data_IF_182321164419
#
_entry.id   IF_182321164419
#
_cell.length_a   1.000
_cell.length_b   1.000
_cell.length_c   1.000
_cell.angle_alpha   90.00
_cell.angle_beta   90.00
_cell.angle_gamma   90.00
#
_symmetry.space_group_name_H-M   'P 1'
#
loop_
_entity.id
_entity.type
_entity.pdbx_description
1 polymer ?
#
# COMPACT_ATOMS: atom_id res chain seq x y z
N UNK A 1 17.69 88.45 49.25
CA UNK A 1 17.25 89.09 47.70
C UNK A 1 16.99 87.22 46.41
N UNK A 2 16.20 87.52 46.59
CA UNK A 2 16.14 87.06 45.14
C UNK A 2 16.52 85.66 44.41
N UNK A 3 16.73 84.53 44.49
CA UNK A 3 15.81 83.38 43.38
C UNK A 3 16.34 83.00 42.20
N UNK A 4 16.41 82.11 42.15
CA UNK A 4 15.80 81.23 41.21
C UNK A 4 16.66 79.88 40.98
N UNK A 5 15.34 78.81 40.94
CA UNK A 5 15.17 77.65 40.39
C UNK A 5 15.85 77.59 38.99
N UNK A 6 15.88 76.87 38.13
CA UNK A 6 15.72 76.24 37.17
C UNK A 6 16.31 74.97 36.70
N UNK A 7 15.36 73.78 36.84
CA UNK A 7 14.37 73.15 35.65
C UNK A 7 15.03 72.10 35.13
N UNK A 8 14.55 71.02 35.41
CA UNK A 8 13.91 70.09 34.34
C UNK A 8 15.33 69.26 33.44
N UNK A 9 15.84 68.17 34.19
CA UNK A 9 16.73 66.79 33.15
C UNK A 9 15.40 66.01 34.00
N UNK A 10 14.74 66.00 32.24
CA UNK A 10 13.66 64.83 32.73
C UNK A 10 14.92 63.39 31.84
N UNK A 11 15.31 62.41 32.81
CA UNK A 11 15.84 61.49 32.34
C UNK A 11 14.58 60.37 31.48
N UNK A 12 14.87 60.82 30.37
CA UNK A 12 13.88 59.75 29.89
C UNK A 12 15.18 58.56 29.10
N UNK A 13 14.47 57.18 30.66
CA UNK A 13 14.76 55.73 30.47
C UNK A 13 14.03 55.00 29.19
N UNK A 14 14.22 55.24 28.06
CA UNK A 14 13.90 54.55 26.91
C UNK A 14 14.37 52.39 27.39
N UNK A 15 13.22 52.48 27.91
CA UNK A 15 13.08 50.65 28.24
C UNK A 15 13.65 49.77 26.95
N UNK A 16 14.29 49.74 26.34
CA UNK A 16 14.46 48.83 24.92
C UNK A 16 14.13 47.82 25.15
N UNK A 17 12.71 47.58 25.45
CA UNK A 17 11.99 46.45 25.50
C UNK A 17 12.78 45.17 24.14
N UNK A 18 12.91 44.54 24.17
CA UNK A 18 13.82 43.31 23.32
C UNK A 18 12.77 42.60 23.42
N UNK A 19 12.02 42.48 22.40
CA UNK A 19 10.82 41.69 21.98
C UNK A 19 11.71 40.99 21.20
N UNK A 20 13.04 39.51 21.76
CA UNK A 20 12.86 38.81 21.34
C UNK A 20 11.50 37.67 20.78
N UNK A 21 11.21 37.91 19.76
CA UNK A 21 10.34 36.99 19.19
C UNK A 21 10.97 35.94 18.81
N UNK A 22 10.91 35.08 19.48
CA UNK A 22 11.21 33.54 19.72
C UNK A 22 10.96 32.86 18.07
N UNK A 23 11.02 32.79 17.02
CA UNK A 23 10.74 31.87 16.00
C UNK A 23 11.29 30.60 16.35
N UNK A 24 10.24 30.17 17.32
CA UNK A 24 9.55 29.09 17.79
C UNK A 24 8.84 28.62 16.20
N UNK A 25 9.27 28.32 15.20
CA UNK A 25 8.72 27.37 14.64
C UNK A 25 7.95 26.01 15.26
N UNK A 26 6.86 26.39 15.95
CA UNK A 26 5.66 25.55 16.28
C UNK A 26 5.98 23.90 14.88
N UNK A 27 6.61 23.16 15.74
CA UNK A 27 6.70 21.70 15.67
C UNK A 27 5.41 21.65 15.46
N UNK A 28 4.40 21.10 14.51
CA UNK A 28 3.11 21.31 14.75
C UNK A 28 2.90 19.63 15.62
N UNK A 29 2.37 19.61 16.86
CA UNK A 29 2.27 18.57 17.70
C UNK A 29 2.00 17.73 16.83
N UNK A 30 2.81 16.48 17.09
CA UNK A 30 2.56 15.23 15.79
C UNK A 30 1.66 14.27 16.88
N UNK A 31 0.41 13.93 16.54
CA UNK A 31 0.02 12.90 16.90
C UNK A 31 0.50 12.11 17.80
N UNK A 32 0.10 11.34 19.53
CA UNK A 32 0.89 10.62 19.95
C UNK A 32 0.18 9.09 19.24
N UNK A 33 2.00 8.54 18.74
CA UNK A 33 1.67 7.66 17.66
C UNK A 33 2.23 6.25 18.90
N UNK A 34 1.22 5.47 19.03
CA UNK A 34 2.05 4.40 20.45
C UNK A 34 3.03 3.41 19.33
N UNK A 35 3.95 3.13 19.92
CA UNK A 35 5.40 2.56 19.73
C UNK A 35 6.07 3.52 18.52
N UNK A 36 5.36 4.77 18.12
CA UNK A 36 6.53 4.78 16.70
C UNK A 36 7.07 6.48 17.33
N UNK A 37 8.08 6.17 17.23
CA UNK A 37 9.23 7.15 17.80
C UNK A 37 9.00 8.74 16.58
N UNK A 38 9.03 9.99 17.02
CA UNK A 38 8.55 11.46 16.98
C UNK A 38 9.88 12.11 16.93
N UNK A 39 9.84 13.10 15.90
CA UNK A 39 11.25 14.34 16.05
C UNK A 39 11.02 15.54 15.24
N UNK A 40 11.83 16.74 15.45
CA UNK A 40 11.75 17.58 14.70
C UNK A 40 12.36 17.23 13.41
N UNK A 41 12.00 17.83 12.34
CA UNK A 41 12.29 17.16 10.96
C UNK A 41 13.61 17.49 11.17
N UNK A 42 14.37 18.42 11.19
CA UNK A 42 15.55 19.16 11.40
C UNK A 42 16.40 18.19 11.88
N UNK A 43 16.53 17.66 12.93
CA UNK A 43 17.30 16.69 13.49
C UNK A 43 17.00 15.52 13.03
N UNK A 44 16.54 15.04 12.16
CA UNK A 44 16.62 13.73 11.19
C UNK A 44 17.18 14.60 9.65
N UNK A 45 17.63 16.01 9.56
CA UNK A 45 18.25 16.49 7.82
C UNK A 45 16.70 16.73 7.50
N UNK A 46 15.95 17.03 7.73
CA UNK A 46 14.50 17.43 7.00
C UNK A 46 14.52 18.61 7.11
N UNK A 47 13.40 19.46 6.42
CA UNK A 47 13.26 20.92 7.24
C UNK A 47 11.77 20.92 6.79
N UNK A 48 11.42 21.95 8.22
CA UNK A 48 9.89 21.50 8.54
C UNK A 48 9.31 22.74 7.79
N UNK A 49 9.58 23.56 7.19
CA UNK A 49 9.40 24.66 6.15
C UNK A 49 8.76 23.79 4.86
N UNK A 50 9.45 23.26 4.53
CA UNK A 50 9.32 22.36 3.37
C UNK A 50 8.40 21.32 3.33
N UNK A 51 8.36 20.49 4.61
CA UNK A 51 7.09 19.63 5.12
C UNK A 51 5.71 20.43 4.94
N UNK A 52 5.85 21.71 5.38
CA UNK A 52 4.75 21.92 5.23
C UNK A 52 3.94 22.42 3.77
N UNK A 53 4.87 22.51 2.65
CA UNK A 53 4.06 22.47 1.45
C UNK A 53 3.57 21.39 1.35
N UNK A 54 3.48 20.17 1.89
CA UNK A 54 2.60 19.20 1.67
C UNK A 54 1.30 19.17 1.83
N UNK A 55 1.00 20.53 3.14
CA UNK A 55 -0.28 20.07 3.11
C UNK A 55 -1.00 21.34 2.76
N UNK A 56 -0.41 22.22 1.74
CA UNK A 56 -0.56 23.54 1.30
C UNK A 56 -1.41 23.09 -0.09
N UNK A 57 -0.54 22.07 -0.68
CA UNK A 57 -0.48 21.28 -1.67
C UNK A 57 -1.60 20.01 -1.74
N UNK A 58 -2.02 19.39 -0.96
CA UNK A 58 -3.03 18.49 -0.44
C UNK A 58 -4.46 19.29 0.11
N UNK A 59 -4.37 20.26 0.24
CA UNK A 59 -5.50 21.32 0.60
C UNK A 59 -6.07 21.91 -0.35
N UNK A 60 -4.96 22.30 -1.32
CA UNK A 60 -5.47 22.67 -2.76
C UNK A 60 -5.96 21.94 -3.87
N UNK A 61 -5.88 20.85 -3.56
CA UNK A 61 -6.46 19.23 -4.27
C UNK A 61 -8.00 19.50 -3.19
N UNK A 62 -8.10 19.36 -2.45
CA UNK A 62 -9.32 19.26 -1.42
C UNK A 62 -10.36 20.49 -2.08
N UNK A 63 -9.74 22.05 -1.77
CA UNK A 63 -10.61 23.00 -2.03
C UNK A 63 -11.30 23.23 -4.23
N UNK A 64 -10.12 22.17 -4.21
CA UNK A 64 -10.69 21.83 -5.93
C UNK A 64 -11.30 20.74 -6.32
N UNK A 65 -12.19 20.06 -5.16
CA UNK A 65 -12.69 18.78 -5.19
C UNK A 65 -12.09 17.53 -5.93
N UNK A 66 -10.81 17.72 -6.23
CA UNK A 66 -10.41 16.51 -6.66
C UNK A 66 -10.14 15.17 -5.87
N UNK A 67 -9.97 15.62 -4.78
CA UNK A 67 -10.04 14.79 -3.52
C UNK A 67 -11.22 15.12 -1.98
N UNK A 68 -11.73 14.62 -1.59
CA UNK A 68 -12.64 14.70 -0.65
C UNK A 68 -11.62 15.28 0.76
N UNK A 69 -10.06 13.96 0.43
CA UNK A 69 -9.91 14.26 1.72
C UNK A 69 -8.19 12.89 1.86
N UNK A 70 -7.31 13.84 2.40
CA UNK A 70 -5.66 12.74 2.93
C UNK A 70 -5.37 12.30 4.01
N UNK A 71 -4.33 11.90 4.28
CA UNK A 71 -3.65 11.66 5.07
C UNK A 71 -2.64 11.63 4.78
N UNK A 72 -1.35 12.50 5.23
CA UNK A 72 0.21 12.28 5.01
C UNK A 72 0.98 11.71 5.92
N UNK A 73 1.50 11.19 5.57
CA UNK A 73 3.03 10.86 6.88
C UNK A 73 4.10 10.96 6.77
N UNK A 74 5.14 11.62 7.14
CA UNK A 74 6.86 11.26 6.43
C UNK A 74 7.49 10.73 7.42
N UNK A 75 8.56 9.85 7.63
CA UNK A 75 8.81 9.28 8.45
C UNK A 75 10.42 9.37 8.01
N UNK A 76 11.78 9.73 8.94
CA UNK A 76 13.05 9.12 8.37
C UNK A 76 13.72 9.07 9.73
N UNK A 77 14.73 7.65 9.40
CA UNK A 77 15.35 7.32 10.31
C UNK A 77 15.03 6.70 11.56
N UNK A 78 13.73 5.97 10.90
CA UNK A 78 12.80 5.55 12.07
C UNK A 78 12.01 6.79 13.01
N UNK A 79 11.78 7.80 12.76
CA UNK A 79 10.93 8.89 13.52
C UNK A 79 10.17 9.27 12.56
N UNK A 80 9.18 9.91 12.87
CA UNK A 80 7.75 10.52 12.31
C UNK A 80 8.49 12.43 12.24
N UNK A 81 8.05 12.93 11.39
CA UNK A 81 8.59 14.21 11.48
C UNK A 81 7.15 14.97 10.51
N UNK A 82 6.05 14.22 10.21
CA UNK A 82 5.02 14.98 9.48
C UNK A 82 3.93 13.84 9.55
N UNK A 83 2.81 14.19 10.23
CA UNK A 83 1.62 13.62 9.94
C UNK A 83 0.70 14.83 10.08
N UNK A 84 -0.70 14.46 9.16
CA UNK A 84 -1.41 15.54 8.43
C UNK A 84 -2.38 14.71 8.37
N UNK A 85 -3.69 15.21 8.75
CA UNK A 85 -5.14 14.54 8.26
C UNK A 85 -5.92 15.88 7.91
N UNK A 86 -6.08 15.80 6.44
CA UNK A 86 -7.07 16.66 5.69
C UNK A 86 -8.35 16.97 5.14
N UNK A 87 -9.21 17.48 4.94
CA UNK A 87 -10.53 17.39 4.70
C UNK A 87 -11.54 16.53 4.98
N UNK A 88 -12.18 15.53 4.35
CA UNK A 88 -13.29 14.90 5.13
C UNK A 88 -13.28 13.21 4.42
N UNK A 89 -13.64 12.71 5.53
CA UNK A 89 -13.11 11.11 5.10
C UNK A 89 -14.39 10.32 4.51
N UNK A 90 -15.41 11.21 4.41
CA UNK A 90 -17.00 11.06 4.16
C UNK A 90 -17.13 12.21 3.37
N UNK A 91 -17.76 12.72 2.62
CA UNK A 91 -18.09 13.55 1.65
C UNK A 91 -19.59 13.85 1.63
N UNK A 92 -20.24 12.83 1.76
CA UNK A 92 -21.94 12.61 2.24
C UNK A 92 -21.95 13.19 3.45
N UNK A 93 -21.51 12.86 4.40
CA UNK A 93 -21.53 12.81 5.95
C UNK A 93 -21.56 14.41 6.58
N UNK A 94 -20.40 14.97 5.52
CA UNK A 94 -19.25 15.78 6.29
C UNK A 94 -18.30 15.28 6.97
N UNK A 95 -18.08 14.09 7.63
CA UNK A 95 -17.26 13.66 8.13
C UNK A 95 -15.63 13.92 8.38
N UNK A 96 -15.33 14.59 9.63
CA UNK A 96 -13.75 15.15 9.11
C UNK A 96 -12.78 14.33 8.59
N UNK A 97 -11.71 14.01 8.06
CA UNK A 97 -10.29 12.92 7.85
C UNK A 97 -9.71 12.80 9.41
N UNK A 98 -9.46 12.29 10.03
CA UNK A 98 -8.83 11.90 11.26
C UNK A 98 -7.35 10.67 11.03
N UNK A 99 -6.41 10.98 11.39
CA UNK A 99 -4.97 10.24 11.47
C UNK A 99 -5.57 8.57 11.37
N UNK A 100 -6.40 8.24 12.36
CA UNK A 100 -6.68 7.11 12.14
C UNK A 100 -7.74 6.76 11.22
N UNK A 101 -8.14 7.04 10.30
CA UNK A 101 -9.05 7.00 9.26
C UNK A 101 -8.31 5.52 8.68
N UNK A 102 -9.63 4.65 8.43
CA UNK A 102 -9.51 3.44 7.73
C UNK A 102 -9.30 3.49 6.50
N UNK A 103 -8.09 3.52 5.24
CA UNK A 103 -7.88 3.30 4.26
C UNK A 103 -7.99 1.83 3.61
N UNK A 104 -8.97 1.80 2.39
CA UNK A 104 -8.64 0.82 1.35
C UNK A 104 -7.14 0.47 0.59
N UNK A 105 -5.88 0.14 1.21
CA UNK A 105 -4.61 0.20 0.64
C UNK A 105 -4.38 -0.55 -0.62
N UNK A 106 -5.43 -1.25 -1.02
CA UNK A 106 -5.43 -2.56 -2.21
C UNK A 106 -3.77 -2.91 -2.94
N UNK A 107 -3.28 -2.21 -4.05
CA UNK A 107 -1.98 -2.52 -4.14
C UNK A 107 -1.06 -2.85 -3.10
N UNK A 108 -0.70 -1.99 -1.86
CA UNK A 108 0.11 -1.64 -1.42
C UNK A 108 -0.15 -2.83 0.06
N UNK A 109 -1.29 -3.57 0.00
CA UNK A 109 -0.94 -5.09 0.71
C UNK A 109 -0.12 -5.88 -0.05
N UNK A 110 0.14 -5.92 -0.99
CA UNK A 110 1.32 -6.83 -1.84
C UNK A 110 2.99 -7.23 -1.08
N UNK A 111 3.41 -5.61 -0.65
CA UNK A 111 4.66 -6.16 0.16
C UNK A 111 4.49 -6.86 1.64
N UNK A 112 3.29 -6.43 2.62
CA UNK A 112 3.21 -7.70 2.96
C UNK A 112 2.53 -8.39 3.06
N UNK A 113 2.05 -8.92 2.32
CA UNK A 113 1.46 -10.82 1.86
C UNK A 113 3.24 -11.09 1.76
N UNK A 114 3.84 -10.29 0.89
CA UNK A 114 5.26 -11.06 0.13
C UNK A 114 5.98 -11.45 1.93
N UNK A 115 5.92 -9.85 2.54
CA UNK A 115 6.59 -10.17 3.76
C UNK A 115 6.53 -11.35 4.81
N UNK A 116 5.22 -12.15 4.52
CA UNK A 116 4.39 -12.49 5.56
C UNK A 116 4.34 -13.98 5.14
N UNK A 117 4.98 -13.99 3.38
CA UNK A 117 5.39 -15.37 2.87
C UNK A 117 7.02 -15.72 3.12
N UNK A 118 7.45 -14.89 3.12
CA UNK A 118 8.86 -14.55 3.13
C UNK A 118 9.19 -15.08 4.51
N UNK A 119 8.61 -14.58 5.53
CA UNK A 119 8.55 -14.98 7.14
C UNK A 119 9.07 -16.35 7.42
N UNK A 120 8.23 -17.35 6.39
CA UNK A 120 7.47 -18.50 6.42
C UNK A 120 9.33 -19.24 5.72
N UNK A 121 9.73 -18.55 4.82
CA UNK A 121 11.07 -18.87 3.73
C UNK A 121 11.88 -18.65 4.91
N UNK A 122 12.27 -17.92 5.78
CA UNK A 122 13.11 -18.04 6.95
C UNK A 122 13.03 -18.95 8.01
N UNK A 123 11.59 -19.65 8.17
CA UNK A 123 11.68 -20.60 8.84
C UNK A 123 12.04 -21.85 8.33
N UNK A 124 12.23 -22.10 7.05
CA UNK A 124 12.54 -23.43 6.27
C UNK A 124 11.21 -24.00 5.87
N UNK A 125 10.18 -23.32 6.10
CA UNK A 125 8.75 -23.99 5.91
C UNK A 125 8.91 -24.45 4.00
N UNK A 126 9.54 -23.27 3.17
CA UNK A 126 9.44 -23.91 1.73
C UNK A 126 11.20 -23.64 1.21
N UNK A 127 11.42 -23.79 -0.08
CA UNK A 127 12.16 -23.16 -1.35
C UNK A 127 11.53 -22.17 -2.35
N UNK A 128 11.64 -21.18 -2.67
CA UNK A 128 11.49 -20.16 -3.82
C UNK A 128 11.27 -20.92 -4.92
N UNK A 129 11.90 -22.68 -5.17
CA UNK A 129 11.83 -23.32 -6.59
C UNK A 129 10.94 -24.35 -5.83
N UNK A 130 10.04 -24.43 -4.79
CA UNK A 130 8.97 -25.40 -5.07
C UNK A 130 7.70 -25.02 -5.43
N UNK A 131 6.92 -25.92 -6.36
CA UNK A 131 5.91 -25.76 -6.87
C UNK A 131 4.81 -25.38 -5.88
N UNK A 132 4.32 -24.67 -5.85
CA UNK A 132 2.49 -23.88 -5.38
C UNK A 132 1.64 -25.20 -5.14
N UNK A 133 2.01 -26.28 -6.03
CA UNK A 133 0.86 -26.99 -5.87
C UNK A 133 1.18 -28.40 -4.75
N UNK A 134 2.29 -28.21 -4.40
CA UNK A 134 2.71 -28.67 -2.87
C UNK A 134 1.30 -28.27 -1.68
N UNK A 135 1.07 -27.21 -2.02
CA UNK A 135 -0.10 -26.56 -1.35
C UNK A 135 -1.19 -25.98 -1.67
N UNK A 136 -1.52 -25.71 -3.01
CA UNK A 136 -2.57 -25.85 -3.62
C UNK A 136 -2.38 -26.54 -4.54
N UNK A 137 -3.01 -27.90 -4.47
CA UNK A 137 -3.41 -28.73 -5.34
C UNK A 137 -4.07 -28.71 -7.27
N UNK A 138 -4.96 -27.34 -6.44
CA UNK A 138 -5.67 -27.34 -8.03
C UNK A 138 -4.49 -26.84 -9.20
N UNK A 139 -3.54 -25.83 -8.56
CA UNK A 139 -2.52 -25.43 -9.83
C UNK A 139 -1.70 -26.87 -10.15
N UNK A 140 -1.66 -28.31 -9.73
CA UNK A 140 -0.95 -28.83 -10.36
C UNK A 140 -0.97 -28.89 -11.62
N UNK A 141 -1.87 -29.37 -12.67
CA UNK A 141 -1.90 -29.31 -14.10
C UNK A 141 -2.43 -27.86 -15.23
N UNK A 142 -1.70 -27.27 -14.77
CA UNK A 142 -2.09 -25.71 -15.24
C UNK A 142 -1.87 -26.44 -16.83
N UNK A 143 -2.41 -25.38 -17.30
CA UNK A 143 -2.31 -24.96 -18.59
C UNK A 143 -2.32 -23.82 -19.38
N UNK A 144 -1.96 -23.67 -20.48
CA UNK A 144 -1.27 -22.47 -21.11
C UNK A 144 -2.70 -22.10 -22.67
N UNK A 145 -3.34 -21.18 -22.63
CA UNK A 145 -4.18 -20.61 -23.66
C UNK A 145 -2.57 -20.18 -25.03
N UNK A 146 -2.75 -20.43 -25.98
CA UNK A 146 -2.14 -20.00 -27.85
C UNK A 146 -3.14 -19.88 -28.22
N UNK A 147 -2.58 -18.53 -29.34
CA UNK A 147 -3.59 -18.28 -30.12
C UNK A 147 -4.08 -19.25 -31.11
N UNK A 148 -5.09 -19.55 -31.42
CA UNK A 148 -5.58 -20.31 -32.74
C UNK A 148 -5.44 -19.68 -33.70
N UNK A 149 -4.77 -21.17 -34.95
CA UNK A 149 -4.87 -20.52 -35.83
C UNK A 149 -5.79 -19.83 -36.54
N UNK A 150 -5.70 -18.90 -37.75
CA UNK A 150 -6.76 -18.21 -38.63
C UNK A 150 -7.91 -18.99 -38.84
N UNK A 151 -7.56 -21.12 -39.45
CA UNK A 151 -8.89 -21.85 -40.02
C UNK A 151 -9.48 -22.05 -38.77
N UNK A 152 -8.99 -22.08 -37.53
CA UNK A 152 -9.26 -22.56 -36.58
C UNK A 152 -10.38 -21.77 -35.22
N UNK A 153 -10.08 -20.50 -35.77
CA UNK A 153 -10.71 -19.64 -34.85
C UNK A 153 -12.79 -19.74 -34.86
N UNK A 154 -13.02 -20.46 -35.69
CA UNK A 154 -14.46 -21.06 -35.43
C UNK A 154 -14.91 -21.44 -34.51
N UNK A 155 -13.82 -22.23 -33.17
CA UNK A 155 -14.30 -22.62 -32.16
C UNK A 155 -14.01 -22.40 -30.96
N UNK A 156 -13.15 -20.76 -30.89
CA UNK A 156 -12.31 -20.18 -30.03
C UNK A 156 -11.46 -19.53 -30.34
N UNK A 157 -11.03 -18.20 -29.52
CA UNK A 157 -9.61 -17.43 -29.77
C UNK A 157 -8.47 -18.28 -28.95
N UNK A 158 -8.65 -19.02 -28.74
CA UNK A 158 -7.05 -20.02 -28.34
C UNK A 158 -7.55 -21.42 -28.14
N UNK A 159 -6.67 -22.30 -28.05
CA UNK A 159 -6.33 -23.51 -28.03
C UNK A 159 -5.90 -23.46 -26.34
N UNK A 160 -5.61 -24.41 -25.58
CA UNK A 160 -5.01 -25.30 -24.87
C UNK A 160 -3.91 -25.96 -24.75
N UNK A 161 -2.30 -26.01 -24.40
CA UNK A 161 -1.38 -27.08 -24.32
C UNK A 161 -1.08 -27.13 -22.71
N UNK A 162 -0.50 -28.22 -22.38
CA UNK A 162 0.24 -28.52 -20.96
C UNK A 162 0.90 -26.95 -21.12
N UNK A 163 1.36 -26.84 -19.34
CA UNK A 163 2.60 -25.99 -18.64
C UNK A 163 3.44 -27.13 -18.86
N UNK A 164 4.83 -26.36 -19.17
CA UNK A 164 6.10 -27.02 -19.75
C UNK A 164 6.86 -27.09 -18.29
N UNK A 165 6.35 -26.17 -17.10
CA UNK A 165 6.79 -26.59 -15.84
C UNK A 165 5.66 -25.98 -14.75
N UNK A 166 5.97 -26.33 -13.69
CA UNK A 166 4.72 -26.09 -12.31
C UNK A 166 5.13 -24.77 -12.35
N UNK A 167 4.19 -24.14 -11.63
CA UNK A 167 4.46 -23.33 -11.36
C UNK A 167 5.09 -22.76 -9.84
N UNK A 168 6.21 -21.96 -10.04
CA UNK A 168 6.90 -21.87 -8.64
C UNK A 168 6.62 -20.81 -7.24
N UNK A 169 7.05 -20.87 -6.52
CA UNK A 169 6.74 -20.09 -5.40
C UNK A 169 7.16 -18.47 -5.85
N UNK A 170 7.99 -18.63 -6.31
CA UNK A 170 9.12 -17.36 -7.07
C UNK A 170 8.60 -16.70 -7.76
N UNK A 171 8.06 -17.46 -8.87
CA UNK A 171 7.25 -17.12 -10.22
C UNK A 171 6.35 -16.14 -9.36
N UNK A 172 5.22 -16.60 -8.72
CA UNK A 172 3.94 -16.12 -7.77
C UNK A 172 4.51 -14.26 -7.12
N UNK A 173 5.77 -14.60 -6.79
CA UNK A 173 6.16 -13.38 -5.85
C UNK A 173 7.09 -12.65 -7.05
N UNK A 174 7.25 -13.11 -8.30
CA UNK A 174 7.88 -12.00 -9.41
C UNK A 174 7.10 -11.71 -10.49
N UNK A 175 5.63 -11.86 -10.32
CA UNK A 175 4.21 -12.13 -11.33
C UNK A 175 4.77 -12.62 -12.67
N UNK A 176 5.56 -13.56 -12.60
CA UNK A 176 5.96 -14.74 -13.80
C UNK A 176 5.79 -15.77 -14.23
N UNK A 177 4.29 -15.91 -13.35
CA UNK A 177 3.38 -17.35 -13.18
C UNK A 177 2.79 -17.61 -14.84
N UNK A 178 2.20 -16.19 -15.25
CA UNK A 178 1.13 -16.39 -16.22
C UNK A 178 0.00 -16.41 -16.31
N UNK A 179 -0.39 -16.05 -14.87
CA UNK A 179 -1.49 -15.89 -14.33
C UNK A 179 -2.38 -15.34 -14.77
N UNK A 180 -3.78 -15.79 -15.10
CA UNK A 180 -4.93 -14.35 -15.85
C UNK A 180 -4.92 -13.23 -15.02
N UNK A 181 -5.66 -12.42 -15.62
CA UNK A 181 -5.78 -11.00 -15.20
C UNK A 181 -7.01 -10.37 -15.70
N UNK A 182 -7.56 -9.52 -14.99
CA UNK A 182 -8.83 -8.51 -15.92
C UNK A 182 -8.20 -7.56 -16.96
N UNK A 183 -6.84 -7.09 -17.02
CA UNK A 183 -6.23 -5.99 -17.69
C UNK A 183 -5.92 -6.00 -18.98
N UNK A 184 -5.35 -7.68 -19.31
CA UNK A 184 -4.82 -8.26 -20.41
C UNK A 184 -4.85 -9.92 -20.46
N UNK A 185 -4.10 -9.98 -21.81
CA UNK A 185 -3.77 -11.45 -22.03
C UNK A 185 -4.87 -11.94 -22.85
N UNK A 186 -4.82 -13.32 -23.35
CA UNK A 186 -5.69 -14.11 -24.00
C UNK A 186 -7.11 -14.30 -23.00
N UNK A 187 -6.80 -14.96 -22.29
CA UNK A 187 -7.45 -15.24 -21.02
C UNK A 187 -8.56 -14.30 -20.36
N UNK A 188 -8.42 -12.90 -21.05
CA UNK A 188 -8.81 -11.56 -20.06
C UNK A 188 -10.32 -12.32 -19.85
N UNK A 189 -11.24 -12.45 -20.71
CA UNK A 189 -12.51 -12.47 -20.61
C UNK A 189 -13.12 -13.11 -20.33
N UNK A 190 -12.63 -14.81 -20.09
CA UNK A 190 -12.97 -15.79 -18.90
C UNK A 190 -12.54 -15.36 -17.49
N UNK A 191 -11.74 -14.62 -17.10
CA UNK A 191 -11.00 -13.81 -16.08
C UNK A 191 -12.15 -13.06 -15.58
N UNK A 192 -12.19 -12.28 -16.40
CA UNK A 192 -13.35 -10.73 -16.45
C UNK A 192 -14.93 -11.66 -15.79
N UNK A 193 -15.33 -12.87 -17.12
CA UNK A 193 -16.93 -13.53 -16.76
C UNK A 193 -16.46 -14.51 -14.91
N UNK A 194 -15.49 -15.08 -14.72
CA UNK A 194 -15.12 -15.74 -13.20
C UNK A 194 -15.17 -14.38 -12.37
N UNK A 195 -14.03 -13.35 -12.37
CA UNK A 195 -14.54 -12.35 -11.41
C UNK A 195 -16.08 -11.57 -10.94
N UNK A 196 -16.73 -12.07 -12.30
CA UNK A 196 -18.19 -11.63 -12.03
C UNK A 196 -18.93 -12.52 -11.17
N UNK A 197 -18.50 -13.70 -11.13
CA UNK A 197 -19.42 -14.39 -10.59
C UNK A 197 -18.66 -14.75 -8.47
N UNK A 198 -17.82 -13.64 -8.46
CA UNK A 198 -17.62 -13.30 -7.15
C UNK A 198 -18.72 -12.85 -6.16
N UNK A 199 -19.14 -13.39 -5.00
CA UNK A 199 -19.99 -13.19 -3.70
C UNK A 199 -19.67 -12.47 -2.54
N UNK A 200 -19.95 -12.09 -1.57
CA UNK A 200 -19.65 -11.71 -0.64
C UNK A 200 -19.23 -13.01 0.35
N UNK A 201 -19.41 -14.26 0.23
CA UNK A 201 -19.36 -14.96 0.90
C UNK A 201 -17.86 -15.71 0.67
N UNK A 202 -17.33 -15.51 -0.75
CA UNK A 202 -16.48 -16.38 -1.41
C UNK A 202 -15.01 -15.87 -0.45
N UNK A 203 -14.27 -17.05 -0.09
CA UNK A 203 -12.86 -17.00 0.50
C UNK A 203 -11.77 -16.99 -0.76
N UNK A 204 -10.86 -16.77 -0.12
CA UNK A 204 -9.58 -16.19 -1.19
C UNK A 204 -9.65 -17.94 -1.58
N UNK A 205 -9.42 -19.39 -0.75
CA UNK A 205 -9.94 -20.33 -1.42
C UNK A 205 -10.53 -20.62 -2.25
N UNK A 206 -11.33 -20.17 -2.51
CA UNK A 206 -12.54 -20.33 -3.29
C UNK A 206 -12.14 -19.70 -4.76
N UNK A 207 -11.50 -18.62 -4.49
CA UNK A 207 -11.11 -17.72 -5.64
C UNK A 207 -10.40 -18.72 -6.32
N UNK A 208 -9.35 -19.09 -5.39
CA UNK A 208 -7.87 -20.02 -6.02
C UNK A 208 -8.67 -21.49 -6.53
N UNK A 209 -9.23 -21.80 -6.67
CA UNK A 209 -9.98 -22.43 -7.36
C UNK A 209 -10.55 -21.99 -8.59
N UNK A 210 -11.59 -21.32 -8.83
CA UNK A 210 -11.75 -20.63 -9.96
C UNK A 210 -10.70 -20.25 -10.39
N UNK A 211 -9.56 -19.43 -9.97
CA UNK A 211 -8.60 -18.75 -11.14
C UNK A 211 -7.51 -20.63 -11.51
N UNK A 212 -7.92 -21.18 -10.82
CA UNK A 212 -6.62 -22.34 -11.51
C UNK A 212 -7.41 -23.15 -12.18
N UNK A 213 -8.76 -22.97 -12.67
CA UNK A 213 -9.89 -23.37 -13.43
C UNK A 213 -9.53 -23.05 -14.95
N UNK A 214 -8.80 -21.70 -14.73
CA UNK A 214 -8.42 -21.36 -16.42
C UNK A 214 -7.31 -21.35 -17.08
N UNK A 215 -6.81 -21.07 -18.38
CA UNK A 215 -5.59 -21.59 -18.69
C UNK A 215 -4.38 -20.15 -18.41
N UNK A 216 -3.36 -20.38 -18.00
CA UNK A 216 -2.43 -19.56 -17.96
C UNK A 216 -2.12 -18.55 -19.27
N UNK A 217 -1.93 -17.33 -19.44
CA UNK A 217 -1.45 -16.43 -20.42
C UNK A 217 -0.60 -16.72 -21.05
N UNK A 218 0.95 -17.30 -20.54
CA UNK A 218 1.80 -17.41 -20.78
C UNK A 218 2.79 -18.68 -20.37
N UNK A 219 3.74 -19.31 -20.82
CA UNK A 219 4.15 -20.35 -19.91
C UNK A 219 4.79 -20.04 -19.02
N UNK A 220 5.25 -20.61 -16.97
CA UNK A 220 5.43 -19.97 -16.19
C UNK A 220 7.06 -19.76 -16.56
N UNK A 221 7.31 -18.49 -16.00
CA UNK A 221 8.44 -18.15 -15.76
C UNK A 221 9.21 -17.07 -17.60
N UNK A 222 8.35 -17.17 -18.64
CA UNK A 222 8.59 -16.40 -19.94
C UNK A 222 8.44 -15.39 -19.94
N UNK A 223 7.28 -14.97 -19.25
CA UNK A 223 7.19 -13.05 -19.13
C UNK A 223 7.11 -12.41 -17.75
N UNK A 224 6.64 -11.32 -17.62
CA UNK A 224 6.24 -10.69 -16.49
C UNK A 224 4.61 -9.91 -16.79
N UNK A 225 3.66 -10.32 -16.32
CA UNK A 225 2.86 -10.12 -16.27
C UNK A 225 1.49 -9.63 -15.00
N UNK A 226 1.99 -7.79 -14.40
CA UNK A 226 1.20 -7.71 -13.70
C UNK A 226 -0.37 -8.73 -13.40
N UNK A 227 -0.87 -9.38 -12.01
CA UNK A 227 -2.07 -9.77 -12.11
C UNK A 227 -2.46 -10.41 -10.49
N UNK A 228 -2.95 -11.61 -10.21
CA UNK A 228 -3.28 -12.25 -8.99
C UNK A 228 -2.45 -12.62 -8.64
N UNK A 229 -1.13 -13.08 -8.73
CA UNK A 229 -0.20 -13.62 -8.18
C UNK A 229 -0.54 -13.64 -6.82
N UNK A 230 -0.51 -12.01 -6.03
CA UNK A 230 -0.11 -11.76 -4.78
C UNK A 230 -1.80 -12.19 -4.05
N UNK A 231 -2.77 -12.74 -4.69
CA UNK A 231 -3.58 -12.94 -4.24
C UNK A 231 -3.20 -15.09 -3.33
N UNK A 232 -2.66 -15.21 -4.62
CA UNK A 232 -1.93 -16.92 -4.52
C UNK A 232 -0.73 -16.99 -3.33
N UNK A 233 -0.33 -15.76 -3.20
CA UNK A 233 0.41 -15.55 -2.08
C UNK A 233 -0.32 -15.07 -0.76
N UNK A 234 -1.16 -15.11 -0.23
CA UNK A 234 -1.87 -15.02 0.63
C UNK A 234 -2.39 -16.39 1.13
N UNK A 235 -2.93 -17.14 0.02
CA UNK A 235 -3.59 -18.29 0.10
C UNK A 235 -2.48 -19.29 0.61
N UNK A 236 -0.99 -19.26 -0.18
CA UNK A 236 0.02 -19.67 0.46
C UNK A 236 0.30 -19.63 2.07
N UNK A 237 0.41 -18.23 2.55
CA UNK A 237 0.15 -17.83 3.99
C UNK A 237 -0.90 -18.39 4.82
N UNK A 238 -1.89 -18.67 4.63
CA UNK A 238 -2.90 -19.29 5.17
C UNK A 238 -2.86 -21.03 5.01
N UNK A 239 -2.64 -21.52 4.72
CA UNK A 239 -2.18 -23.25 3.83
C UNK A 239 -1.45 -23.41 4.99
N UNK A 240 0.00 -22.66 4.82
CA UNK A 240 0.76 -23.36 5.26
C UNK A 240 1.58 -22.56 6.97
N UNK A 241 0.39 -21.86 7.48
CA UNK A 241 0.28 -21.54 9.01
C UNK A 241 -1.27 -21.66 9.78
N UNK A 242 -2.27 -22.34 8.85
CA UNK A 242 -3.52 -22.76 9.50
C UNK A 242 -4.20 -21.92 9.67
N UNK A 243 -3.80 -20.51 9.45
CA UNK A 243 -4.54 -19.02 10.26
C UNK A 243 -5.29 -18.51 9.19
N UNK A 244 -6.30 -17.95 9.10
CA UNK A 244 -6.58 -16.45 8.21
C UNK A 244 -5.43 -15.54 8.12
N UNK A 245 -5.68 -15.19 6.65
CA UNK A 245 -4.56 -13.74 6.44
C UNK A 245 -4.23 -12.83 7.50
N UNK A 246 -5.75 -12.22 7.86
CA UNK A 246 -5.85 -11.00 9.05
C UNK A 246 -5.30 -11.56 10.42
N UNK A 247 -5.57 -12.95 10.77
CA UNK A 247 -4.76 -13.58 11.78
C UNK A 247 -3.78 -13.33 12.05
N UNK A 248 -2.37 -13.84 10.37
CA UNK A 248 -1.50 -14.02 10.82
C UNK A 248 -0.76 -12.64 10.55
N UNK A 249 -1.48 -11.75 9.54
CA UNK A 249 -0.84 -10.15 9.74
C UNK A 249 -1.07 -9.73 11.34
N UNK A 250 -1.58 -9.80 11.95
CA UNK A 250 -2.14 -9.30 13.10
C UNK A 250 -1.05 -9.52 14.21
N UNK A 251 -0.65 -11.36 14.42
CA UNK A 251 -0.24 -11.82 15.13
C UNK A 251 1.31 -11.28 15.05
N UNK A 252 1.93 -11.38 13.58
CA UNK A 252 3.15 -11.64 13.08
C UNK A 252 3.74 -10.43 12.50
N UNK A 253 3.21 -9.58 12.11
CA UNK A 253 3.44 -8.16 11.69
C UNK A 253 3.24 -6.91 11.84
N UNK A 254 1.42 -6.75 12.60
CA UNK A 254 1.55 -5.66 13.48
C UNK A 254 1.32 -5.40 14.77
#
# INVERSE_FOLDING_TARGET
MNTSTPKWLALVAITAMAVTVGLRGAAADLPEMDGVPTATAETVGMSSERLEQIDRVMQAYIDRNETAGVVTLVARKGKVVHFSALGERDAESGAPMTHDSIFRIASMTKPIASVALMMMYEEGRFQLRDPISKWLPEFADMRVAIPSPPQERVTGRYKTVPAETRITVQQILTHTAGLPNSYRGITQPEFQRMSAQTTPGDTVGDMMKRLAALPLNFQPGEHWEYGRATDVVGRLVEVMSGQTLDEFFKERIF
#
